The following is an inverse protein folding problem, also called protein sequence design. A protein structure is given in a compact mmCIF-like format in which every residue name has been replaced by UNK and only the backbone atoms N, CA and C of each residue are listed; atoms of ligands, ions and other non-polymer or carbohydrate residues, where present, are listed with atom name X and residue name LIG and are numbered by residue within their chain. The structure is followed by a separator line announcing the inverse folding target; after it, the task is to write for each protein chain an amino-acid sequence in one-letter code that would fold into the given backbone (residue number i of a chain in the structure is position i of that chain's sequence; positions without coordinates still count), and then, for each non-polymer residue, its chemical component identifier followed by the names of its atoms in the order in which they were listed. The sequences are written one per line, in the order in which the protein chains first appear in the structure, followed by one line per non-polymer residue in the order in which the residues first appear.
data_IF_962430582670
#
_entry.id   IF_962430582670
#
_cell.length_a   1.000
_cell.length_b   1.000
_cell.length_c   1.000
_cell.angle_alpha   90.00
_cell.angle_beta   90.00
_cell.angle_gamma   90.00
#
_symmetry.space_group_name_H-M   'P 1'
#
loop_
_entity.id
_entity.type
_entity.pdbx_description
1 polymer ?
#
# COMPACT_ATOMS: atom_id res chain seq x y z
N UNK A 1 19.07 30.04 -13.88
CA UNK A 1 19.91 29.44 -13.27
C UNK A 1 19.09 29.15 -12.01
N UNK A 2 18.06 27.08 -12.09
CA UNK A 2 18.21 26.14 -11.21
C UNK A 2 17.88 25.29 -11.06
N UNK A 3 19.32 24.56 -11.88
CA UNK A 3 19.29 22.96 -12.14
C UNK A 3 18.77 22.29 -10.79
N UNK A 4 18.67 22.77 -9.49
CA UNK A 4 19.13 22.28 -8.27
C UNK A 4 17.95 21.72 -7.77
N UNK A 5 16.73 22.29 -8.06
CA UNK A 5 15.47 22.25 -7.31
C UNK A 5 14.41 20.72 -7.85
N UNK A 6 14.79 20.29 -8.80
CA UNK A 6 13.92 19.65 -9.34
C UNK A 6 14.99 18.01 -9.33
N UNK A 7 16.07 18.12 -8.90
CA UNK A 7 16.48 16.43 -8.67
C UNK A 7 16.41 16.22 -7.26
N UNK A 8 16.75 17.03 -6.35
CA UNK A 8 16.84 16.38 -4.75
C UNK A 8 15.55 15.91 -4.61
N UNK A 9 14.22 16.51 -5.08
CA UNK A 9 13.05 15.98 -4.73
C UNK A 9 12.39 14.96 -5.22
N UNK A 10 13.10 14.60 -6.89
CA UNK A 10 12.90 13.64 -7.23
C UNK A 10 13.26 12.43 -7.02
N UNK A 11 15.11 12.76 -6.66
CA UNK A 11 15.70 11.44 -5.63
C UNK A 11 15.22 11.26 -4.36
N UNK A 12 14.76 11.82 -3.74
CA UNK A 12 14.07 11.76 -2.46
C UNK A 12 12.78 11.00 -2.12
N UNK A 13 12.04 11.42 -3.40
CA UNK A 13 10.81 10.25 -3.83
C UNK A 13 11.40 9.03 -3.61
N UNK A 14 12.47 8.76 -4.61
CA UNK A 14 12.62 7.32 -4.64
C UNK A 14 13.53 6.63 -3.19
N UNK A 15 13.87 7.50 -2.58
CA UNK A 15 14.75 6.71 -1.30
C UNK A 15 13.66 6.81 0.40
N UNK A 16 12.82 7.99 0.06
CA UNK A 16 11.99 8.24 1.13
C UNK A 16 10.52 7.64 1.05
N UNK A 17 10.79 6.48 1.69
CA UNK A 17 9.26 5.70 2.44
C UNK A 17 9.53 4.67 3.31
N UNK A 18 8.20 4.63 4.40
CA UNK A 18 8.33 3.91 5.18
C UNK A 18 8.22 2.26 4.85
N UNK A 19 8.39 1.48 5.88
CA UNK A 19 7.63 0.26 5.99
C UNK A 19 6.98 -0.30 6.88
N UNK A 20 5.85 -1.11 6.82
CA UNK A 20 5.13 -1.28 7.94
C UNK A 20 5.13 -3.10 7.89
N UNK A 21 5.86 -3.31 6.64
CA UNK A 21 5.77 -5.25 6.94
C UNK A 21 7.60 -5.53 6.91
N UNK A 22 8.05 -6.58 7.29
CA UNK A 22 9.48 -6.47 7.16
C UNK A 22 8.96 -8.03 5.99
N UNK A 23 9.44 -7.18 4.09
CA UNK A 23 9.39 -7.84 3.48
C UNK A 23 11.02 -8.20 3.27
N UNK A 24 11.47 -9.49 2.11
CA UNK A 24 12.57 -10.09 1.82
C UNK A 24 12.90 -9.23 0.90
N UNK A 25 12.54 -8.43 0.16
CA UNK A 25 12.85 -7.14 -0.83
C UNK A 25 13.19 -5.69 0.09
N UNK A 26 13.70 -4.79 -1.07
CA UNK A 26 13.64 -3.55 -0.39
C UNK A 26 12.73 -2.57 -0.85
N UNK A 27 11.27 -3.34 -0.62
CA UNK A 27 10.06 -2.12 -1.06
C UNK A 27 10.13 -1.40 -0.20
N UNK A 28 9.23 -0.08 -0.39
CA UNK A 28 9.28 1.23 0.28
C UNK A 28 7.45 1.49 -0.07
N UNK A 29 6.97 2.13 1.34
CA UNK A 29 5.49 3.21 1.14
C UNK A 29 6.00 4.66 0.81
N UNK A 30 5.84 4.72 -0.44
CA UNK A 30 6.12 6.48 -0.77
C UNK A 30 4.42 7.20 -0.76
N UNK A 31 4.27 8.07 -0.13
CA UNK A 31 3.03 8.31 0.10
C UNK A 31 2.75 9.58 -0.99
N UNK A 32 3.95 10.34 -1.63
CA UNK A 32 3.53 11.02 -2.65
C UNK A 32 3.38 10.08 -4.22
N UNK A 33 4.16 8.91 -4.26
CA UNK A 33 3.57 8.05 -5.36
C UNK A 33 2.47 7.82 -5.26
N UNK A 34 1.48 7.33 -3.83
CA UNK A 34 0.82 6.39 -3.94
C UNK A 34 -0.78 7.84 -4.18
N UNK A 35 -0.07 8.69 -3.77
CA UNK A 35 -1.22 9.96 -4.46
C UNK A 35 -1.52 10.23 -5.58
N UNK A 36 0.00 10.08 -6.54
CA UNK A 36 -0.09 10.35 -7.42
C UNK A 36 -0.62 9.00 -8.98
N UNK A 37 -0.59 7.87 -8.43
CA UNK A 37 -0.72 7.05 -9.21
C UNK A 37 -1.52 5.56 -8.36
N UNK A 38 -2.68 6.32 -8.02
CA UNK A 38 -4.07 5.64 -7.27
C UNK A 38 -3.43 4.88 -5.92
N UNK A 39 -2.44 5.05 -5.37
CA UNK A 39 -2.39 4.23 -4.33
C UNK A 39 -1.10 2.68 -4.52
N UNK A 40 -0.61 2.88 -5.61
CA UNK A 40 0.35 1.92 -6.19
C UNK A 40 1.82 2.05 -5.50
N UNK A 41 1.83 3.62 -5.05
CA UNK A 41 2.74 4.02 -3.77
C UNK A 41 3.35 3.13 -3.02
N UNK A 42 2.23 2.70 -2.23
CA UNK A 42 2.54 1.92 -1.22
C UNK A 42 2.98 0.36 -1.31
N UNK A 43 4.07 -0.02 -2.09
CA UNK A 43 4.71 -1.31 -2.66
C UNK A 43 5.16 -2.18 -1.27
N UNK A 44 5.74 -1.76 -0.78
CA UNK A 44 5.73 -2.53 0.83
C UNK A 44 4.14 -3.19 1.55
N UNK A 45 3.61 -2.41 1.30
CA UNK A 45 2.02 -3.11 1.50
C UNK A 45 1.99 -3.79 1.03
N UNK A 46 1.63 -3.91 -0.51
CA UNK A 46 1.42 -4.53 -1.71
C UNK A 46 2.42 -6.07 -1.44
N UNK A 47 3.59 -5.76 -1.53
CA UNK A 47 4.26 -7.04 -1.21
C UNK A 47 4.11 -7.98 -0.41
N UNK A 48 3.69 -7.34 1.06
CA UNK A 48 3.31 -8.39 2.12
C UNK A 48 2.12 -8.99 1.90
N UNK A 49 1.10 -8.23 1.22
CA UNK A 49 -0.70 -8.47 0.88
C UNK A 49 -0.96 -8.27 -1.12
N UNK A 50 -0.16 -9.39 -1.44
CA UNK A 50 -0.43 -9.11 -2.90
C UNK A 50 -1.76 -9.24 -3.89
N UNK A 51 -2.46 -10.11 -2.58
CA UNK A 51 -4.12 -10.57 -2.85
C UNK A 51 -5.35 -9.37 -2.54
N UNK A 52 -4.78 -8.07 -1.78
CA UNK A 52 -5.31 -7.45 -1.06
C UNK A 52 -5.94 -6.53 -2.32
N UNK A 53 -7.18 -6.28 -2.33
CA UNK A 53 -7.69 -5.00 -2.60
C UNK A 53 -7.67 -3.21 -2.96
N UNK A 54 -6.79 -3.81 -1.13
CA UNK A 54 -6.34 -2.31 -0.85
C UNK A 54 -4.49 -2.90 -0.64
N UNK A 55 -4.06 -1.27 -1.09
CA UNK A 55 -3.28 -0.81 -0.49
C UNK A 55 -2.11 -0.18 0.90
N UNK A 56 -3.29 0.23 1.60
CA UNK A 56 -4.09 0.87 2.78
C UNK A 56 -3.35 -0.09 4.04
N UNK A 57 -2.84 0.11 4.66
CA UNK A 57 -2.25 -0.94 6.18
C UNK A 57 -2.88 0.49 7.05
N UNK A 58 -1.94 1.59 6.98
CA UNK A 58 -2.46 2.65 8.04
C UNK A 58 -3.52 3.60 7.59
N UNK A 59 -4.16 4.43 8.82
CA UNK A 59 -5.30 5.40 8.88
C UNK A 59 -4.44 6.74 7.62
N UNK A 60 -3.65 6.98 7.53
CA UNK A 60 -3.30 7.76 7.06
C UNK A 60 -2.56 7.78 5.61
N UNK A 61 -2.63 6.32 5.09
CA UNK A 61 -2.58 6.06 3.55
C UNK A 61 -4.03 5.76 3.04
N UNK A 62 -3.75 7.15 2.11
CA UNK A 62 -4.68 7.15 1.31
C UNK A 62 -4.76 6.26 0.26
N UNK A 63 -5.69 5.70 -0.10
CA UNK A 63 -5.23 4.83 -1.29
C UNK A 63 -6.47 5.35 -1.97
N UNK A 64 -6.42 5.84 -3.24
CA UNK A 64 -7.69 6.39 -3.83
C UNK A 64 -7.67 5.28 -4.99
N UNK A 65 -6.88 3.98 -5.42
CA UNK A 65 -7.55 3.18 -5.95
C UNK A 65 -8.42 2.27 -5.53
N UNK A 66 -8.55 1.91 -3.67
CA UNK A 66 -9.15 1.14 -3.07
C UNK A 66 -10.71 1.70 -3.28
N UNK A 67 -10.61 3.05 -3.23
CA UNK A 67 -11.68 4.19 -3.46
C UNK A 67 -12.47 3.74 -4.47
N UNK A 68 -11.48 3.64 -5.50
CA UNK A 68 -12.32 3.21 -7.22
C UNK A 68 -13.08 2.20 -6.82
N UNK A 69 -12.51 0.55 -6.80
CA UNK A 69 -12.89 -0.47 -5.99
C UNK A 69 -14.43 -0.40 -5.01
N UNK A 70 -14.12 0.12 -4.48
CA UNK A 70 -15.70 0.36 -3.80
C UNK A 70 -16.67 1.66 -4.82
N UNK A 71 -16.28 2.12 -5.17
CA UNK A 71 -17.06 2.87 -6.22
C UNK A 71 -17.29 1.31 -7.29
N UNK A 72 -16.69 0.63 -7.87
CA UNK A 72 -16.96 -0.17 -8.78
C UNK A 72 -18.47 -1.53 -8.18
N UNK A 73 -17.69 -1.67 -6.80
CA UNK A 73 -18.75 -2.29 -5.70
C UNK A 73 -20.14 -1.86 -5.67
N UNK A 74 -19.90 -0.77 -4.97
CA UNK A 74 -21.50 -0.14 -5.09
C UNK A 74 -22.05 -0.15 -6.16
N UNK A 75 -21.41 0.22 -7.73
CA UNK A 75 -22.40 0.07 -8.65
C UNK A 75 -22.42 -1.25 -9.47
N UNK A 76 -22.10 -2.40 -8.42
CA UNK A 76 -22.34 -3.71 -8.44
C UNK A 76 -21.77 -4.34 -9.79
N UNK A 77 -20.67 -3.50 -10.00
CA UNK A 77 -19.48 -4.03 -11.32
C UNK A 77 -18.33 -5.00 -10.88
N UNK A 78 -18.08 -4.89 -9.07
CA UNK A 78 -17.34 -6.38 -9.33
C UNK A 78 -17.69 -6.22 -7.19
N UNK A 79 -17.18 -7.22 -6.78
CA UNK A 79 -17.02 -7.83 -5.31
C UNK A 79 -15.61 -7.58 -4.84
N UNK A 80 -16.00 -6.89 -3.73
CA UNK A 80 -14.48 -6.94 -2.87
C UNK A 80 -14.41 -8.25 -1.91
N UNK A 81 -13.29 -9.24 -1.80
CA UNK A 81 -13.05 -10.39 -1.07
C UNK A 81 -12.45 -9.68 0.34
N UNK A 82 -13.55 -9.02 1.40
CA UNK A 82 -13.30 -8.19 2.57
C UNK A 82 -12.29 -9.02 3.48
N UNK A 83 -12.20 -10.40 3.05
CA UNK A 83 -11.37 -11.58 3.83
C UNK A 83 -9.68 -11.64 3.93
N UNK A 84 -9.53 -11.01 2.52
CA UNK A 84 -8.34 -10.95 1.75
C UNK A 84 -7.51 -9.44 1.83
N UNK A 85 -8.31 -8.83 2.49
CA UNK A 85 -7.82 -7.12 2.29
C UNK A 85 -6.46 -6.81 3.94
N UNK A 86 -5.85 -6.08 3.13
CA UNK A 86 -4.88 -6.30 4.41
C UNK A 86 -5.49 -5.31 5.78
N UNK A 87 -4.75 -5.87 7.09
CA UNK A 87 -5.22 -5.71 7.92
C UNK A 87 -5.22 -4.22 8.52
N UNK A 88 -6.10 -3.18 8.98
CA UNK A 88 -5.91 -1.94 9.43
C UNK A 88 -5.13 -1.49 10.52
N UNK A 89 -4.04 -1.56 10.64
CA UNK A 89 -3.19 -0.82 11.66
C UNK A 89 -4.15 -0.12 12.90
N UNK A 90 -4.53 -0.90 14.14
CA UNK A 90 -4.83 -0.25 15.39
C UNK A 90 -6.40 -1.30 15.29
N UNK A 91 -6.63 -2.23 14.58
CA UNK A 91 -7.66 -3.47 14.70
C UNK A 91 -6.87 -4.39 15.46
N UNK A 92 -7.02 -4.89 16.73
CA UNK A 92 -5.91 -5.29 17.40
C UNK A 92 -5.31 -7.03 16.79
N UNK A 93 -4.71 -7.03 16.08
CA UNK A 93 -4.73 -8.60 15.82
C UNK A 93 -4.32 -9.44 16.67
N UNK A 94 -5.20 -10.20 16.98
CA UNK A 94 -4.84 -11.15 18.06
C UNK A 94 -3.66 -11.73 18.15
N UNK A 95 -2.88 -12.82 18.94
CA UNK A 95 -2.03 -13.18 18.75
C UNK A 95 -2.10 -14.58 18.02
N UNK A 96 -1.72 -14.68 17.02
CA UNK A 96 -1.81 -15.98 16.51
C UNK A 96 -1.83 -16.24 14.98
N UNK A 97 -2.41 -15.27 13.98
CA UNK A 97 -2.05 -14.64 12.82
C UNK A 97 -1.13 -14.52 12.20
N UNK A 98 -0.13 -15.58 11.76
CA UNK A 98 0.90 -15.15 11.04
C UNK A 98 0.63 -15.41 9.50
N UNK A 99 0.74 -14.56 8.77
CA UNK A 99 0.42 -15.19 7.26
C UNK A 99 1.71 -15.75 7.00
N UNK A 100 1.17 -17.48 6.55
CA UNK A 100 2.01 -18.35 6.49
C UNK A 100 3.58 -17.89 5.41
N UNK A 101 4.36 -17.98 5.58
CA UNK A 101 5.40 -17.94 4.58
C UNK A 101 4.91 -18.63 3.21
N UNK A 102 4.61 -18.47 2.17
CA UNK A 102 4.43 -18.99 0.96
C UNK A 102 5.74 -19.91 0.94
N UNK A 103 4.71 -21.26 0.90
CA UNK A 103 6.14 -22.84 0.82
C UNK A 103 6.40 -22.57 -0.72
N UNK A 104 7.82 -23.25 -0.88
CA UNK A 104 8.55 -23.81 -1.99
C UNK A 104 7.63 -24.71 -2.40
#
# INVERSE_FOLDING_TARGET
SHPIQGGVVNSLGHAMGGRNFDTRDNSRNNHFAAWLILGEGFQNNHHAYPGSASFSHRAHEVDLGYWACLTLERLGLCSIDRAHLIPRAGKVTLPGAHPAAAPR
#
